data_IF_298634555137
#
_entry.id   IF_298634555137
#
_cell.length_a   1.000
_cell.length_b   1.000
_cell.length_c   1.000
_cell.angle_alpha   90.00
_cell.angle_beta   90.00
_cell.angle_gamma   90.00
#
_symmetry.space_group_name_H-M   'P 1'
#
loop_
_entity.id
_entity.type
_entity.pdbx_description
1 polymer ?
#
# COMPACT_ATOMS: atom_id res chain seq x y z
N UNK A 1 -3.24 -0.23 11.28
CA UNK A 1 -3.34 0.69 10.15
C UNK A 1 -2.90 1.97 10.05
N UNK A 2 -3.49 2.45 11.66
CA UNK A 2 -2.82 3.79 11.85
C UNK A 2 -1.96 4.12 12.10
N UNK A 3 -1.19 3.29 12.97
CA UNK A 3 0.02 3.07 13.61
C UNK A 3 1.15 3.42 12.49
N UNK A 4 1.04 3.67 10.93
CA UNK A 4 1.80 3.85 9.60
C UNK A 4 1.79 5.72 9.78
N UNK A 5 0.79 6.17 9.95
CA UNK A 5 0.50 7.65 10.63
C UNK A 5 0.62 8.21 11.54
N UNK A 6 1.22 7.74 12.64
CA UNK A 6 2.18 7.84 14.14
C UNK A 6 2.29 8.91 14.08
N UNK A 7 2.60 10.51 14.59
CA UNK A 7 3.52 11.14 14.40
C UNK A 7 4.83 10.88 14.68
N UNK A 8 5.42 9.63 15.26
CA UNK A 8 6.72 9.47 16.15
C UNK A 8 6.96 8.09 14.52
N UNK A 9 7.93 8.50 14.46
CA UNK A 9 9.07 8.26 13.33
C UNK A 9 9.04 6.05 13.61
N UNK A 10 9.60 6.42 14.83
CA UNK A 10 9.47 4.57 15.71
C UNK A 10 8.46 3.52 15.31
N UNK A 11 7.46 4.33 15.65
CA UNK A 11 6.12 3.76 15.76
C UNK A 11 5.57 3.53 14.17
N UNK A 12 5.86 4.67 13.39
CA UNK A 12 5.88 4.01 12.07
C UNK A 12 6.53 2.98 11.04
N UNK A 13 8.07 3.08 11.42
CA UNK A 13 8.64 2.34 11.14
C UNK A 13 8.54 0.70 11.95
N UNK A 14 7.82 0.83 12.86
CA UNK A 14 7.90 -0.76 13.82
C UNK A 14 6.10 -1.14 13.03
N UNK A 15 5.63 -0.48 12.89
CA UNK A 15 4.06 -0.91 12.13
C UNK A 15 4.31 -1.70 10.88
N UNK A 16 4.98 -0.79 9.71
CA UNK A 16 5.63 -1.29 8.54
C UNK A 16 6.24 -2.32 8.48
N UNK A 17 7.18 -2.60 9.86
CA UNK A 17 8.23 -4.06 9.94
C UNK A 17 7.17 -4.70 10.29
N UNK A 18 6.01 -4.92 11.20
CA UNK A 18 5.47 -5.95 11.44
C UNK A 18 4.29 -6.31 10.16
N UNK A 19 3.48 -5.49 9.21
CA UNK A 19 3.21 -5.67 8.48
C UNK A 19 3.68 -6.45 7.25
N UNK A 20 5.04 -6.09 6.86
CA UNK A 20 5.82 -6.39 6.09
C UNK A 20 6.12 -8.75 6.85
N UNK A 21 6.50 -8.28 7.87
CA UNK A 21 6.57 -9.43 8.83
C UNK A 21 5.16 -10.57 8.31
N UNK A 22 4.15 -9.78 8.31
CA UNK A 22 2.82 -10.62 8.28
C UNK A 22 2.72 -11.11 6.83
N UNK A 23 3.32 -10.39 6.06
CA UNK A 23 3.26 -10.70 4.58
C UNK A 23 2.14 -10.68 3.73
N UNK A 24 1.77 -11.67 2.71
CA UNK A 24 0.56 -11.11 1.34
C UNK A 24 -0.53 -10.91 2.15
N UNK A 25 -0.84 -11.15 3.28
CA UNK A 25 -2.08 -10.89 3.99
C UNK A 25 -2.46 -9.28 4.50
N UNK A 26 -1.19 -8.65 5.10
CA UNK A 26 -1.50 -7.42 4.56
C UNK A 26 -1.69 -6.38 3.13
N UNK A 27 -1.74 -7.04 1.92
CA UNK A 27 -1.72 -6.32 1.30
C UNK A 27 -3.15 -5.41 0.37
N UNK A 28 -4.20 -6.62 0.73
CA UNK A 28 -5.39 -5.87 0.79
C UNK A 28 -6.12 -5.24 1.73
N UNK A 29 -5.69 -5.11 3.07
CA UNK A 29 -5.86 -4.17 3.96
C UNK A 29 -5.48 -2.74 3.31
N UNK A 30 -3.88 -3.35 3.10
CA UNK A 30 -3.59 -1.80 2.72
C UNK A 30 -3.96 -0.91 1.64
N UNK A 31 -4.37 -1.53 0.79
CA UNK A 31 -4.94 -1.59 -0.64
C UNK A 31 -6.07 -1.03 -0.68
N UNK A 32 -7.27 -1.20 0.67
CA UNK A 32 -8.23 -0.69 0.68
C UNK A 32 -8.00 0.53 1.78
N UNK A 33 -7.01 0.94 2.21
CA UNK A 33 -6.97 2.22 2.99
C UNK A 33 -6.20 2.97 1.71
N UNK A 34 -5.13 3.17 0.81
CA UNK A 34 -5.33 3.81 -0.06
C UNK A 34 -6.49 4.13 -0.76
N UNK A 35 -7.61 3.07 -0.79
CA UNK A 35 -8.87 3.81 -1.96
C UNK A 35 -9.43 4.73 -1.25
N UNK A 36 -9.35 4.99 0.34
CA UNK A 36 -10.10 5.86 1.04
C UNK A 36 -9.87 6.75 1.60
N UNK A 37 -8.78 6.67 1.73
CA UNK A 37 -7.76 7.87 2.71
C UNK A 37 -6.00 7.94 1.83
N UNK A 38 -6.54 8.41 0.46
CA UNK A 38 -5.22 8.40 -0.16
C UNK A 38 -4.81 10.01 0.19
N UNK A 39 -5.39 10.80 0.82
CA UNK A 39 -5.04 12.60 1.28
C UNK A 39 -3.66 12.44 2.11
N UNK A 40 -4.24 10.97 3.10
CA UNK A 40 -2.69 11.40 4.02
C UNK A 40 -1.58 10.93 3.08
N UNK A 41 -0.54 11.92 3.36
CA UNK A 41 0.76 11.95 2.94
C UNK A 41 1.15 10.86 4.01
N UNK A 42 1.38 10.20 5.47
CA UNK A 42 2.15 9.57 6.09
C UNK A 42 1.04 7.88 5.75
N UNK A 43 0.04 7.93 5.64
CA UNK A 43 -0.16 6.54 5.31
C UNK A 43 0.11 6.57 4.01
N UNK A 44 0.08 6.91 2.99
CA UNK A 44 0.82 6.59 1.62
C UNK A 44 2.85 6.70 1.62
N UNK A 45 3.00 6.88 2.86
CA UNK A 45 4.55 6.89 2.39
C UNK A 45 4.67 5.25 3.63
N UNK A 46 4.41 5.51 4.41
CA UNK A 46 4.03 4.37 5.70
C UNK A 46 3.83 2.95 4.43
N UNK A 47 2.64 2.55 3.91
CA UNK A 47 1.97 1.76 3.09
C UNK A 47 3.02 1.53 1.85
N UNK A 48 3.72 2.72 1.20
CA UNK A 48 4.80 2.78 0.03
C UNK A 48 5.71 1.53 0.54
N UNK A 49 6.18 1.87 1.70
CA UNK A 49 7.60 1.18 2.40
C UNK A 49 7.21 -0.40 2.52
N UNK A 50 6.15 -0.74 3.04
CA UNK A 50 5.70 -1.94 2.72
C UNK A 50 5.39 -3.06 1.52
N UNK A 51 4.76 -1.95 0.68
CA UNK A 51 4.40 -2.56 -0.47
C UNK A 51 5.32 -2.91 -1.53
N UNK A 52 6.58 -1.54 -0.98
CA UNK A 52 7.73 -1.85 -1.97
C UNK A 52 8.44 -3.15 -1.85
N UNK A 53 8.79 -3.32 0.03
CA UNK A 53 9.80 -4.55 0.45
C UNK A 53 8.74 -5.30 -0.16
N UNK A 54 7.53 -6.02 0.28
CA UNK A 54 6.72 -7.03 -0.61
C UNK A 54 6.46 -7.17 -2.04
N UNK A 55 7.35 -6.36 -2.80
CA UNK A 55 7.01 -6.53 -4.36
C UNK A 55 7.60 -7.34 -5.59
N UNK A 56 7.68 -8.61 -4.41
CA UNK A 56 8.33 -9.81 -5.41
C UNK A 56 7.91 -10.71 -5.58
N UNK A 57 8.21 -11.43 -6.97
CA UNK A 57 7.32 -12.20 -7.43
C UNK A 57 6.07 -11.99 -7.88
N UNK A 58 5.55 -12.61 -8.11
CA UNK A 58 3.97 -13.24 -8.93
C UNK A 58 3.30 -11.59 -8.36
N UNK A 59 3.54 -11.18 -7.40
CA UNK A 59 2.97 -10.07 -6.66
C UNK A 59 2.90 -8.54 -7.72
N UNK A 60 3.73 -8.41 -8.23
CA UNK A 60 5.04 -7.34 -8.70
C UNK A 60 4.27 -6.71 -10.08
N UNK A 61 3.09 -7.93 -10.84
CA UNK A 61 2.36 -7.04 -11.58
C UNK A 61 1.15 -6.22 -11.05
N UNK A 62 0.83 -6.87 -9.92
CA UNK A 62 -0.63 -6.21 -9.18
C UNK A 62 0.24 -4.80 -8.50
N UNK A 63 1.24 -4.84 -7.43
CA UNK A 63 1.95 -3.79 -6.79
C UNK A 63 2.63 -2.61 -7.70
N UNK A 64 2.83 -3.39 -9.01
CA UNK A 64 3.64 -2.30 -9.44
C UNK A 64 3.33 -0.38 -10.33
N UNK A 65 2.08 -0.91 -10.56
CA UNK A 65 1.30 0.33 -10.97
C UNK A 65 0.53 1.49 -9.56
N UNK A 66 0.56 0.79 -8.77
CA UNK A 66 0.36 1.61 -7.42
C UNK A 66 1.35 1.86 -7.04
N UNK A 67 2.35 1.17 -6.63
CA UNK A 67 4.33 1.92 -6.25
C UNK A 67 4.43 2.97 -7.26
N UNK A 68 4.43 3.29 -8.48
CA UNK A 68 4.40 4.39 -9.62
C UNK A 68 3.02 4.78 -9.38
N UNK A 69 1.80 5.25 -8.71
CA UNK A 69 1.26 6.09 -8.60
C UNK A 69 1.48 6.91 -6.87
N UNK A 70 2.38 6.00 -6.25
CA UNK A 70 2.74 6.80 -4.78
C UNK A 70 3.84 7.36 -5.22
N UNK A 71 4.56 7.10 -6.27
CA UNK A 71 6.16 7.73 -6.30
C UNK A 71 6.13 9.39 -7.44
N UNK A 72 4.53 9.18 -7.68
CA UNK A 72 3.93 9.79 -8.91
C UNK A 72 3.66 11.87 -8.72
N UNK A 73 3.08 12.13 -9.22
CA UNK A 73 3.48 13.86 -8.98
C UNK A 73 1.76 13.91 -8.53
N UNK A 74 1.30 13.38 -8.87
CA UNK A 74 -0.50 13.84 -7.84
C UNK A 74 -0.54 12.67 -7.22
N UNK A 75 -0.03 11.92 -5.88
CA UNK A 75 -0.47 10.30 -5.33
C UNK A 75 -1.84 10.83 -5.00
N UNK A 76 -2.09 11.84 -4.69
CA UNK A 76 -4.07 11.60 -4.09
C UNK A 76 -4.76 11.72 -4.75
N UNK A 77 -4.81 11.70 -6.19
CA UNK A 77 -5.61 11.11 -7.56
C UNK A 77 -5.44 10.03 -7.74
N UNK A 78 -3.97 9.88 -7.87
CA UNK A 78 -3.81 8.28 -9.30
C UNK A 78 -3.55 7.47 -8.00
N UNK A 79 -3.26 7.66 -6.92
CA UNK A 79 -3.55 6.55 -6.35
C UNK A 79 -4.78 5.40 -5.45
N UNK A 80 -5.80 6.07 -5.29
CA UNK A 80 -6.71 5.44 -4.87
C UNK A 80 -7.36 4.59 -6.23
N UNK A 81 -7.08 5.29 -7.33
CA UNK A 81 -7.07 4.50 -9.05
C UNK A 81 -6.28 3.31 -8.74
N UNK A 82 -5.33 3.61 -8.94
CA UNK A 82 -3.88 2.47 -8.97
C UNK A 82 -4.22 0.93 -7.86
N UNK A 83 -4.75 1.46 -6.79
CA UNK A 83 -4.90 0.83 -5.57
C UNK A 83 -6.93 0.04 -5.69
N UNK A 84 -7.64 0.45 -6.32
CA UNK A 84 -8.89 -0.11 -6.87
C UNK A 84 -8.42 -1.17 -7.48
N UNK A 85 -7.83 -1.05 -8.79
CA UNK A 85 -7.47 -1.45 -10.06
C UNK A 85 -6.87 -3.08 -9.61
N UNK A 86 -5.51 -2.78 -8.35
CA UNK A 86 -4.79 -3.58 -7.98
C UNK A 86 -5.68 -4.66 -6.79
N UNK A 87 -6.84 -3.79 -6.26
CA UNK A 87 -8.17 -4.68 -5.58
C UNK A 87 -8.70 -5.69 -6.42
N UNK A 88 -9.21 -5.14 -7.43
CA UNK A 88 -10.43 -5.79 -8.30
C UNK A 88 -8.99 -7.04 -8.94
N UNK A 89 -7.76 -6.83 -9.78
CA UNK A 89 -6.93 -7.83 -10.01
C UNK A 89 -6.77 -9.32 -8.88
N UNK A 90 -6.71 -8.56 -7.93
CA UNK A 90 -6.30 -9.80 -6.33
C UNK A 90 -7.40 -10.73 -6.56
N UNK A 91 -8.91 -9.98 -6.36
CA UNK A 91 -10.06 -10.44 -6.52
C UNK A 91 -10.35 -11.22 -7.73
N UNK A 92 -10.38 -11.15 -8.74
CA UNK A 92 -10.61 -11.54 -9.69
C UNK A 92 -9.99 -12.99 -10.42
N UNK A 93 -8.16 -13.13 -9.67
CA UNK A 93 -7.45 -14.29 -9.31
C UNK A 93 -7.51 -15.31 -8.40
N UNK A 94 -8.84 -14.96 -7.32
CA UNK A 94 -9.27 -15.00 -6.67
C UNK A 94 -10.53 -16.57 -6.50
N UNK A 95 -10.98 -16.47 -8.07
CA UNK A 95 -12.39 -17.01 -8.94
C UNK A 95 -11.37 -18.07 -9.99
#
# INVERSE_FOLDING_TARGET
LEALSDEKFEVRWLAAEGLIRIGRKAIVPLLEVLVNHSDSYWLREGIHHVLHDMNTGKITEVLRPVLVALEGLEPSLEVPLAAQAALDALIKKSC
#
